data_IF_550346187412
#
_entry.id   IF_550346187412
#
_cell.length_a   1.000
_cell.length_b   1.000
_cell.length_c   1.000
_cell.angle_alpha   90.00
_cell.angle_beta   90.00
_cell.angle_gamma   90.00
#
_symmetry.space_group_name_H-M   'P 1'
#
loop_
_entity.id
_entity.type
_entity.pdbx_description
1 polymer ?
#
# COMPACT_ATOMS: atom_id res chain seq x y z
N UNK A 1 -7.58 28.16 7.28
CA UNK A 1 -6.70 27.33 5.74
C UNK A 1 -5.74 27.85 4.98
N UNK A 2 -5.62 28.91 4.79
CA UNK A 2 -4.36 29.08 3.96
C UNK A 2 -3.07 29.19 4.93
N UNK A 3 -3.18 29.07 5.67
CA UNK A 3 -1.66 28.87 6.65
C UNK A 3 -1.49 27.60 6.42
N UNK A 4 -2.22 26.80 6.89
CA UNK A 4 -2.36 25.29 6.82
C UNK A 4 -2.10 25.01 5.57
N UNK A 5 -2.24 25.08 4.41
CA UNK A 5 -1.99 25.34 3.24
C UNK A 5 -0.70 25.74 2.89
N UNK A 6 0.04 26.68 3.03
CA UNK A 6 1.06 27.08 3.10
C UNK A 6 2.29 26.04 3.84
N UNK A 7 1.75 25.62 5.06
CA UNK A 7 2.53 24.22 5.37
C UNK A 7 2.43 23.08 4.87
N UNK A 8 1.21 22.43 4.44
CA UNK A 8 0.91 21.67 3.73
C UNK A 8 2.37 21.26 2.13
N UNK A 9 2.31 22.26 2.20
CA UNK A 9 3.10 22.68 0.42
C UNK A 9 4.94 22.46 1.21
N UNK A 10 4.67 22.76 2.26
CA UNK A 10 6.98 22.66 2.52
C UNK A 10 6.88 21.20 3.61
N UNK A 11 5.86 20.72 3.87
CA UNK A 11 5.95 19.54 4.71
C UNK A 11 4.54 19.14 4.91
N UNK A 12 4.65 17.59 4.61
CA UNK A 12 3.43 16.70 5.19
C UNK A 12 2.95 17.23 6.39
N UNK A 13 1.45 17.58 6.26
CA UNK A 13 0.71 18.03 7.61
C UNK A 13 -0.28 16.83 7.49
N UNK A 14 0.23 16.23 8.71
CA UNK A 14 -1.28 15.36 8.98
C UNK A 14 -1.99 15.75 10.69
N UNK A 15 -3.45 15.50 10.67
CA UNK A 15 -3.99 16.09 11.36
C UNK A 15 -5.16 14.51 12.18
N UNK A 16 -4.63 14.86 13.66
CA UNK A 16 -6.04 13.63 14.18
C UNK A 16 -6.45 14.74 15.13
N UNK A 17 -7.49 14.25 15.25
CA UNK A 17 -8.59 14.60 16.02
C UNK A 17 -9.45 14.02 17.00
N UNK A 18 -9.10 13.92 18.21
CA UNK A 18 -9.27 13.04 19.33
C UNK A 18 -10.96 13.40 19.40
N UNK A 19 -11.64 14.34 19.54
CA UNK A 19 -13.14 15.03 19.32
C UNK A 19 -13.67 13.99 18.70
N UNK A 20 -13.38 13.58 17.06
CA UNK A 20 -14.44 12.85 16.01
C UNK A 20 -14.18 11.39 16.21
N UNK A 21 -13.58 10.81 17.24
CA UNK A 21 -13.96 9.71 17.57
C UNK A 21 -15.21 8.89 18.84
N UNK A 22 -14.82 10.19 19.80
CA UNK A 22 -15.72 10.11 20.93
C UNK A 22 -17.08 10.58 20.82
N UNK A 23 -17.24 11.31 19.64
CA UNK A 23 -18.90 11.86 18.90
C UNK A 23 -19.32 10.95 18.04
N UNK A 24 -18.49 10.37 17.44
CA UNK A 24 -19.39 9.14 16.19
C UNK A 24 -20.06 7.94 16.60
N UNK A 25 -19.60 7.45 17.85
CA UNK A 25 -20.11 6.08 18.27
C UNK A 25 -21.24 6.32 19.20
N UNK A 26 -21.65 7.39 20.04
CA UNK A 26 -22.26 7.49 21.07
C UNK A 26 -23.33 9.18 20.76
N UNK A 27 -23.01 10.16 20.17
CA UNK A 27 -24.28 10.94 19.97
C UNK A 27 -23.83 12.34 18.57
N UNK A 28 -23.73 11.34 17.74
CA UNK A 28 -23.52 11.97 16.26
C UNK A 28 -24.88 11.92 15.90
N UNK A 29 -25.10 13.33 15.70
CA UNK A 29 -26.35 14.06 15.26
C UNK A 29 -25.97 14.69 13.97
N UNK A 30 -26.76 14.50 13.08
CA UNK A 30 -26.98 15.47 11.22
C UNK A 30 -25.93 16.33 11.03
N UNK A 31 -25.96 17.51 12.08
CA UNK A 31 -25.31 18.65 12.53
C UNK A 31 -23.64 18.05 12.21
N UNK A 32 -23.24 17.09 13.56
CA UNK A 32 -22.03 16.94 13.49
C UNK A 32 -21.19 16.13 12.27
N UNK A 33 -21.71 15.33 12.00
CA UNK A 33 -21.65 14.39 10.87
C UNK A 33 -21.42 15.53 9.58
N UNK A 34 -22.24 16.30 9.15
CA UNK A 34 -22.57 17.95 7.86
C UNK A 34 -20.99 18.31 8.53
N UNK A 35 -20.75 18.95 9.59
CA UNK A 35 -19.71 19.07 10.05
C UNK A 35 -18.05 18.83 9.73
N UNK A 36 -18.36 17.56 9.94
CA UNK A 36 -17.62 16.54 9.81
C UNK A 36 -16.46 16.71 9.15
N UNK A 37 -17.65 15.85 8.04
CA UNK A 37 -17.62 15.86 6.08
C UNK A 37 -16.74 17.21 5.37
N UNK A 38 -17.58 18.53 6.18
CA UNK A 38 -16.78 19.85 5.92
C UNK A 38 -15.65 19.90 6.29
N UNK A 39 -15.11 19.63 6.67
CA UNK A 39 -13.77 19.52 7.51
C UNK A 39 -12.93 18.86 6.78
N UNK A 40 -13.34 17.68 6.22
CA UNK A 40 -12.28 16.31 5.77
C UNK A 40 -12.50 17.13 3.92
N UNK A 41 -13.40 17.92 3.60
CA UNK A 41 -13.37 18.27 2.61
C UNK A 41 -12.19 19.66 2.09
N UNK A 42 -12.10 20.56 3.61
CA UNK A 42 -11.45 21.37 3.53
C UNK A 42 -9.81 21.05 4.00
N UNK A 43 -9.84 20.05 4.50
CA UNK A 43 -8.40 19.61 5.08
C UNK A 43 -7.69 19.17 3.76
N UNK A 44 -8.36 18.19 3.11
CA UNK A 44 -8.04 17.66 1.81
C UNK A 44 -7.70 19.13 0.78
N UNK A 45 -7.99 20.02 0.91
CA UNK A 45 -7.96 20.74 -0.18
C UNK A 45 -7.27 21.56 0.18
N UNK A 46 -6.61 21.59 1.56
CA UNK A 46 -5.61 22.21 1.83
C UNK A 46 -4.07 21.50 1.78
N UNK A 47 -4.09 20.42 1.62
CA UNK A 47 -3.28 19.68 1.25
C UNK A 47 -3.12 18.64 2.71
N UNK A 48 -4.00 18.48 3.78
CA UNK A 48 -3.38 18.21 4.72
C UNK A 48 -4.42 16.72 4.97
N UNK A 49 -3.71 15.90 5.70
CA UNK A 49 -4.11 14.41 5.81
C UNK A 49 -5.14 14.28 6.79
N UNK A 50 -6.24 13.99 6.83
CA UNK A 50 -6.74 13.94 8.02
C UNK A 50 -6.87 12.19 8.56
N UNK A 51 -6.74 12.02 9.49
CA UNK A 51 -6.83 10.13 10.29
C UNK A 51 -7.55 9.72 11.31
N UNK A 52 -7.99 8.99 11.53
CA UNK A 52 -9.46 8.42 12.45
C UNK A 52 -8.73 8.24 13.36
N UNK A 53 -7.77 7.70 13.39
CA UNK A 53 -7.35 6.55 14.71
C UNK A 53 -5.89 7.72 15.53
N UNK A 54 -5.39 7.45 16.53
CA UNK A 54 -4.10 7.42 16.93
C UNK A 54 -2.87 6.81 16.08
N UNK A 55 -3.33 5.20 15.95
CA UNK A 55 -2.79 4.35 15.42
C UNK A 55 -2.18 5.08 13.65
N UNK A 56 -2.87 5.39 12.64
CA UNK A 56 -2.95 6.23 11.84
C UNK A 56 -2.10 6.97 11.87
N UNK A 57 -1.86 7.89 12.94
CA UNK A 57 -1.44 9.12 12.85
C UNK A 57 0.04 8.42 12.97
N UNK A 58 0.42 7.22 13.87
CA UNK A 58 2.06 6.68 14.09
C UNK A 58 2.69 6.15 12.38
N UNK A 59 1.33 5.54 11.77
CA UNK A 59 1.59 4.59 10.63
C UNK A 59 2.11 5.85 9.64
N UNK A 60 1.02 7.23 9.24
CA UNK A 60 1.53 7.77 8.59
C UNK A 60 3.20 8.31 8.89
N UNK A 61 2.80 9.04 10.08
CA UNK A 61 4.40 9.53 10.55
C UNK A 61 5.49 8.78 10.03
N UNK A 62 5.51 7.40 10.77
CA UNK A 62 6.56 5.95 10.30
C UNK A 62 6.70 6.18 8.78
N UNK A 63 5.41 6.46 7.81
CA UNK A 63 5.46 6.08 6.16
C UNK A 63 6.71 7.27 5.73
N UNK A 64 6.22 8.62 6.03
CA UNK A 64 6.86 9.82 5.68
C UNK A 64 7.85 9.96 6.12
N UNK A 65 8.77 9.90 7.71
CA UNK A 65 9.75 9.69 7.65
C UNK A 65 10.80 8.51 6.88
N UNK A 66 9.81 7.61 6.64
CA UNK A 66 10.88 6.71 5.57
C UNK A 66 11.08 7.67 4.30
N UNK A 67 10.86 8.68 4.02
CA UNK A 67 11.16 9.52 2.95
C UNK A 67 10.87 9.11 1.88
N UNK A 68 10.18 8.21 1.11
CA UNK A 68 9.42 7.56 0.14
C UNK A 68 8.89 8.89 -0.90
N UNK A 69 10.29 9.73 -1.89
CA UNK A 69 9.03 9.74 -2.97
C UNK A 69 9.12 9.21 -3.59
N UNK A 70 7.48 8.76 -3.55
CA UNK A 70 6.65 8.19 -4.82
C UNK A 70 6.46 8.69 -6.26
N UNK A 71 6.93 8.05 -6.42
CA UNK A 71 7.21 8.91 -8.70
C UNK A 71 6.32 7.66 -9.00
N UNK A 72 5.14 7.90 -9.29
CA UNK A 72 4.10 7.44 -10.38
C UNK A 72 2.96 7.19 -9.42
N UNK A 73 2.06 6.55 -10.20
CA UNK A 73 0.83 6.21 -9.29
C UNK A 73 0.45 4.94 -10.03
N UNK A 74 1.24 4.09 -10.48
CA UNK A 74 0.94 3.00 -11.05
C UNK A 74 1.49 1.62 -10.04
N UNK A 75 0.43 0.68 -9.55
CA UNK A 75 0.67 -0.24 -8.02
C UNK A 75 0.18 -1.47 -8.81
N UNK A 76 1.78 -2.27 -8.63
CA UNK A 76 1.68 -3.89 -8.73
C UNK A 76 1.68 -4.59 -7.53
N UNK A 77 0.72 -5.42 -7.05
CA UNK A 77 0.61 -6.48 -5.59
C UNK A 77 0.81 -7.54 -5.85
N UNK A 78 2.07 -8.00 -5.01
CA UNK A 78 2.19 -9.49 -4.99
C UNK A 78 1.92 -10.40 -4.31
N UNK A 79 1.01 -10.93 -3.75
CA UNK A 79 0.25 -11.63 -2.25
C UNK A 79 0.13 -13.26 -2.45
N UNK A 80 0.14 -13.41 -1.20
CA UNK A 80 0.22 -15.19 -0.76
C UNK A 80 -1.29 -15.30 -0.70
N UNK A 81 -2.35 -14.65 -0.79
CA UNK A 81 -3.74 -14.42 -0.67
C UNK A 81 -4.74 -13.51 -1.74
N UNK A 82 -5.22 -14.34 -2.47
CA UNK A 82 -6.15 -13.82 -3.56
C UNK A 82 -7.04 -12.55 -3.18
N UNK A 83 -7.65 -12.66 -2.10
CA UNK A 83 -8.90 -11.15 -1.68
C UNK A 83 -8.03 -10.19 -1.00
N UNK A 84 -6.31 -10.41 -0.30
CA UNK A 84 -5.65 -9.75 0.11
C UNK A 84 -5.00 -8.81 -1.38
N UNK A 85 -4.61 -9.70 -2.12
CA UNK A 85 -4.53 -8.60 -3.55
C UNK A 85 -5.67 -7.82 -3.83
N UNK A 86 -6.45 -8.11 -3.86
CA UNK A 86 -7.91 -7.48 -4.56
C UNK A 86 -7.76 -6.92 -3.08
N UNK A 87 -8.25 -6.38 -2.29
CA UNK A 87 -8.46 -5.76 -1.12
C UNK A 87 -7.50 -4.26 -1.33
N UNK A 88 -6.44 -4.69 -1.36
CA UNK A 88 -5.14 -3.67 -1.66
C UNK A 88 -5.32 -3.12 -2.24
N UNK A 89 -5.59 -3.84 -3.84
CA UNK A 89 -5.75 -3.04 -4.89
C UNK A 89 -7.04 -2.30 -5.23
N UNK A 90 -8.09 -2.61 -4.75
CA UNK A 90 -9.54 -2.02 -4.14
C UNK A 90 -9.26 -0.56 -3.62
N UNK A 91 -8.46 -0.71 -2.51
CA UNK A 91 -7.51 0.44 -1.52
C UNK A 91 -6.93 1.56 -2.68
N UNK A 92 -6.10 0.82 -3.11
CA UNK A 92 -5.79 2.03 -4.24
C UNK A 92 -6.18 2.55 -5.14
N UNK A 93 -6.84 1.96 -5.48
CA UNK A 93 -8.22 2.32 -6.68
C UNK A 93 -8.74 3.80 -5.72
N UNK A 94 -9.62 3.52 -4.67
CA UNK A 94 -9.94 3.91 -4.10
C UNK A 94 -9.07 5.44 -3.95
N UNK A 95 -8.19 5.43 -3.40
CA UNK A 95 -7.22 6.65 -3.25
C UNK A 95 -6.92 6.86 -4.35
N UNK A 96 -7.66 6.71 -5.65
CA UNK A 96 -7.05 7.71 -6.92
C UNK A 96 -6.01 6.63 -7.52
N UNK A 97 -5.28 6.02 -7.38
CA UNK A 97 -4.45 5.21 -7.98
C UNK A 97 -4.52 4.12 -8.95
N UNK A 98 -3.35 4.16 -9.83
CA UNK A 98 -3.54 3.03 -10.86
C UNK A 98 -3.41 1.61 -10.81
N UNK A 99 -3.85 0.78 -11.31
CA UNK A 99 -3.11 -0.68 -11.59
C UNK A 99 -2.27 -0.61 -13.09
N UNK A 100 -0.65 -1.06 -12.02
CA UNK A 100 0.66 -1.52 -13.16
C UNK A 100 -0.39 -2.15 -14.58
N UNK A 101 -0.37 -2.00 -15.44
CA UNK A 101 -0.51 -3.18 -16.55
C UNK A 101 1.28 -4.02 -16.65
N UNK A 102 1.06 -5.19 -16.58
CA UNK A 102 2.30 -6.05 -16.23
C UNK A 102 3.26 -6.11 -17.57
N UNK A 103 4.36 -6.05 -17.99
CA UNK A 103 5.07 -6.14 -19.56
C UNK A 103 4.60 -7.41 -19.82
N UNK A 104 4.68 -8.10 -21.12
CA UNK A 104 4.78 -9.37 -21.34
C UNK A 104 6.04 -9.73 -21.42
N UNK A 105 7.03 -9.55 -20.78
CA UNK A 105 8.51 -10.24 -20.39
C UNK A 105 8.58 -10.24 -19.24
N UNK A 106 7.50 -9.41 -18.21
CA UNK A 106 7.34 -9.78 -16.79
C UNK A 106 6.37 -10.89 -16.42
N UNK A 107 5.33 -11.31 -17.33
CA UNK A 107 4.50 -12.21 -17.76
C UNK A 107 4.75 -13.34 -18.02
N UNK A 108 5.65 -12.96 -18.56
CA UNK A 108 6.89 -14.40 -19.17
C UNK A 108 7.77 -14.91 -18.13
N UNK A 109 8.00 -14.01 -17.23
CA UNK A 109 9.03 -14.60 -16.02
C UNK A 109 7.67 -14.87 -15.18
N UNK A 110 7.43 -14.72 -14.51
CA UNK A 110 6.34 -14.62 -13.96
C UNK A 110 5.96 -16.74 -14.04
N UNK A 111 5.72 -16.74 -15.53
CA UNK A 111 4.90 -18.04 -15.71
C UNK A 111 6.09 -19.17 -15.38
N UNK A 112 7.03 -19.09 -16.13
CA UNK A 112 8.32 -19.68 -15.46
C UNK A 112 8.77 -20.26 -14.21
N UNK A 113 8.34 -19.06 -13.23
CA UNK A 113 8.73 -18.92 -11.75
C UNK A 113 7.18 -19.66 -10.74
N UNK A 114 5.93 -19.77 -11.26
CA UNK A 114 5.02 -19.81 -11.00
C UNK A 114 4.51 -20.94 -11.79
N UNK A 115 3.59 -21.90 -10.73
CA UNK A 115 2.79 -23.50 -11.61
C UNK A 115 2.35 -22.78 -12.81
N UNK A 116 1.34 -23.63 -13.57
CA UNK A 116 0.66 -23.32 -14.65
C UNK A 116 -0.57 -22.80 -14.23
N UNK A 117 -1.39 -21.93 -14.97
CA UNK A 117 -2.06 -21.27 -14.68
C UNK A 117 -2.37 -19.89 -13.63
N UNK A 118 -1.02 -19.85 -13.25
CA UNK A 118 -1.27 -18.90 -11.98
C UNK A 118 -0.05 -17.51 -12.02
N UNK A 119 0.24 -17.69 -13.11
CA UNK A 119 0.75 -16.16 -13.88
C UNK A 119 -0.25 -15.71 -14.78
N UNK A 120 -0.65 -14.42 -14.38
CA UNK A 120 -1.69 -14.17 -15.08
C UNK A 120 -2.33 -12.64 -15.26
N UNK A 121 -1.74 -11.53 -14.19
CA UNK A 121 -2.49 -10.34 -14.13
C UNK A 121 -1.82 -9.53 -12.48
N UNK A 122 -1.94 -8.08 -12.67
CA UNK A 122 -1.63 -7.67 -10.92
C UNK A 122 -3.27 -7.92 -10.91
N UNK A 123 -3.24 -7.62 -9.41
CA UNK A 123 -2.40 -8.76 -8.26
C UNK A 123 -2.02 -9.92 -9.10
N UNK A 124 -0.54 -10.33 -8.37
CA UNK A 124 -0.52 -11.56 -8.96
C UNK A 124 -0.39 -12.14 -7.35
N UNK A 125 -0.97 -13.17 -7.72
CA UNK A 125 -1.12 -14.45 -6.28
C UNK A 125 -0.29 -15.52 -6.22
N UNK A 126 0.39 -15.40 -5.57
CA UNK A 126 1.29 -16.55 -4.81
C UNK A 126 0.49 -17.77 -4.29
N UNK A 127 -0.90 -17.59 -3.72
CA UNK A 127 -1.40 -18.66 -2.91
C UNK A 127 -0.79 -18.81 -1.75
N UNK A 128 -1.90 -19.64 -0.58
CA UNK A 128 -1.35 -19.76 0.83
C UNK A 128 -0.44 -20.58 0.91
N UNK A 129 0.23 -21.18 0.29
CA UNK A 129 1.56 -22.23 0.45
C UNK A 129 2.70 -21.56 -0.62
N UNK A 130 2.76 -20.06 -0.87
CA UNK A 130 3.42 -19.59 -1.00
C UNK A 130 5.07 -19.70 -0.56
N UNK A 131 6.03 -20.26 -1.30
CA UNK A 131 7.84 -20.37 -0.52
C UNK A 131 8.20 -19.14 -0.81
N UNK A 132 9.43 -18.62 0.23
CA UNK A 132 10.36 -17.93 -0.20
C UNK A 132 10.83 -17.35 -1.24
N UNK A 133 11.14 -18.22 -1.86
CA UNK A 133 11.95 -18.69 -3.70
C UNK A 133 10.23 -18.12 -4.48
N UNK A 134 9.33 -18.40 -4.13
CA UNK A 134 8.44 -18.47 -5.02
C UNK A 134 7.97 -16.30 -5.07
N UNK A 135 8.41 -16.08 -3.50
CA UNK A 135 8.18 -14.32 -3.33
C UNK A 135 9.47 -13.94 -3.92
N UNK A 136 10.83 -14.51 -4.08
CA UNK A 136 11.66 -13.91 -4.58
C UNK A 136 11.86 -13.50 -5.79
N UNK A 137 11.42 -14.74 -6.26
CA UNK A 137 11.20 -14.70 -8.10
C UNK A 137 10.03 -13.52 -8.69
N UNK A 138 8.88 -14.08 -7.78
CA UNK A 138 7.90 -12.92 -8.25
C UNK A 138 8.03 -11.96 -7.69
N UNK A 139 8.81 -11.00 -6.62
CA UNK A 139 9.09 -9.55 -6.54
C UNK A 139 10.74 -9.12 -7.54
N UNK A 140 11.44 -9.98 -7.62
CA UNK A 140 12.35 -9.57 -8.58
C UNK A 140 11.51 -9.14 -9.87
N UNK A 141 10.88 -10.07 -10.64
CA UNK A 141 9.92 -9.94 -11.86
C UNK A 141 9.25 -8.85 -12.01
N UNK A 142 8.18 -8.38 -11.04
CA UNK A 142 7.74 -7.48 -10.81
C UNK A 142 8.11 -6.35 -10.65
N UNK A 143 9.29 -5.70 -9.83
CA UNK A 143 10.24 -4.71 -9.42
C UNK A 143 10.74 -4.37 -10.38
N UNK A 144 11.34 -5.47 -11.69
CA UNK A 144 11.91 -5.20 -12.81
C UNK A 144 11.14 -4.42 -13.74
N UNK A 145 9.67 -4.19 -13.68
CA UNK A 145 8.52 -4.05 -15.01
C UNK A 145 8.76 -2.62 -14.81
N UNK A 146 9.60 -1.70 -15.79
CA UNK A 146 9.11 -0.43 -15.80
C UNK A 146 7.59 0.39 -16.23
N UNK A 147 6.48 -0.44 -16.46
CA UNK A 147 5.08 -0.38 -16.32
C UNK A 147 5.23 -0.17 -14.47
N UNK A 148 5.53 -0.46 -13.59
CA UNK A 148 4.95 -0.43 -12.19
C UNK A 148 5.78 0.77 -11.63
N UNK A 149 5.02 1.43 -10.69
CA UNK A 149 5.72 2.63 -10.33
C UNK A 149 5.75 2.30 -8.74
N UNK A 150 5.21 1.67 -8.44
CA UNK A 150 4.95 0.93 -7.16
C UNK A 150 4.76 -0.18 -6.77
N UNK A 151 5.81 -1.24 -5.56
CA UNK A 151 4.92 -2.72 -5.70
C UNK A 151 5.09 -3.33 -3.96
N UNK A 152 3.27 -3.73 -3.95
CA UNK A 152 3.28 -3.80 -2.74
C UNK A 152 3.20 -5.34 -2.54
N UNK A 153 4.56 -6.08 -1.58
CA UNK A 153 4.51 -7.39 -1.52
C UNK A 153 3.36 -7.67 0.33
N UNK A 154 2.37 -8.19 -0.22
CA UNK A 154 1.39 -8.53 0.83
C UNK A 154 1.67 -9.78 1.27
N UNK A 155 1.81 -10.02 2.60
CA UNK A 155 2.25 -11.09 3.35
C UNK A 155 1.14 -11.72 4.59
N UNK A 156 -0.08 -12.49 4.09
CA UNK A 156 -0.72 -12.75 5.04
C UNK A 156 -0.60 -14.17 5.87
N UNK A 157 -0.75 -14.55 7.19
CA UNK A 157 -0.02 -15.20 8.11
C UNK A 157 -1.25 -16.85 7.39
N UNK A 158 -0.32 -18.04 7.53
CA UNK A 158 -0.99 -18.90 6.90
C UNK A 158 -0.42 -20.60 7.84
N UNK A 159 -1.26 -21.52 8.06
CA UNK A 159 -0.90 -22.26 8.93
C UNK A 159 0.93 -23.35 8.50
N UNK A 160 1.15 -23.06 7.06
CA UNK A 160 1.69 -23.73 6.44
C UNK A 160 3.26 -22.95 6.00
N UNK A 161 3.22 -21.32 6.15
CA UNK A 161 4.04 -20.44 5.62
C UNK A 161 4.51 -19.78 6.09
N UNK A 162 5.80 -20.12 6.28
CA UNK A 162 7.00 -18.48 7.58
C UNK A 162 7.26 -17.65 6.46
N UNK A 163 5.95 -16.48 7.35
CA UNK A 163 5.97 -14.93 7.07
C UNK A 163 7.17 -14.20 6.95
N UNK A 164 8.58 -14.75 8.38
CA UNK A 164 9.96 -13.97 8.49
C UNK A 164 10.75 -14.56 6.68
N UNK A 165 10.71 -15.56 7.01
CA UNK A 165 11.36 -16.08 5.57
C UNK A 165 10.81 -15.66 4.29
N UNK A 166 9.28 -15.58 3.93
CA UNK A 166 8.96 -14.41 3.44
C UNK A 166 9.41 -13.00 2.95
N UNK A 167 8.98 -12.33 4.25
CA UNK A 167 9.71 -10.71 4.27
C UNK A 167 11.22 -10.80 3.91
N UNK A 168 12.07 -11.59 5.06
CA UNK A 168 13.36 -12.16 4.07
C UNK A 168 13.43 -11.90 2.76
N UNK A 169 12.85 -12.81 2.08
CA UNK A 169 13.40 -12.92 0.57
C UNK A 169 12.36 -12.28 -0.19
N UNK A 170 11.73 -11.48 -0.13
CA UNK A 170 11.30 -9.99 -0.64
C UNK A 170 12.36 -9.14 -0.29
N UNK A 171 12.62 -8.74 0.82
CA UNK A 171 13.81 -7.91 0.89
C UNK A 171 14.67 -7.81 0.67
N UNK A 172 15.40 -8.80 0.36
CA UNK A 172 16.44 -9.71 -0.52
C UNK A 172 16.52 -9.45 -2.26
N UNK A 173 15.36 -9.57 -2.18
CA UNK A 173 15.33 -9.49 -3.95
C UNK A 173 15.28 -8.00 -4.40
N UNK A 174 14.93 -7.22 -3.49
CA UNK A 174 14.70 -5.47 -3.82
C UNK A 174 16.52 -5.14 -3.63
N UNK A 175 16.62 -4.07 -4.82
CA UNK A 175 17.85 -3.54 -4.98
C UNK A 175 18.30 -2.42 -3.69
N UNK A 176 19.58 -2.73 -3.48
CA UNK A 176 20.27 -1.66 -2.80
C UNK A 176 20.03 -0.42 -3.28
N UNK A 177 19.21 0.10 -2.91
CA UNK A 177 19.40 2.03 -2.95
C UNK A 177 18.39 2.26 -4.21
N UNK A 178 17.26 1.92 -4.32
CA UNK A 178 16.09 2.68 -5.07
C UNK A 178 15.65 3.87 -4.79
N UNK A 179 15.77 4.68 -5.81
CA UNK A 179 15.20 6.07 -6.11
C UNK A 179 13.90 6.26 -6.73
N UNK A 180 13.39 5.37 -7.71
CA UNK A 180 12.33 5.92 -8.41
C UNK A 180 11.48 4.76 -8.53
N UNK A 181 11.73 3.33 -8.21
CA UNK A 181 10.40 2.77 -7.64
C UNK A 181 10.41 2.48 -6.47
N UNK A 182 9.40 2.35 -5.77
CA UNK A 182 9.04 2.72 -4.14
C UNK A 182 8.44 1.00 -3.68
N UNK A 183 9.40 0.15 -2.74
CA UNK A 183 8.72 -1.31 -2.64
C UNK A 183 8.01 -0.39 -0.93
N UNK A 184 7.20 -1.87 -1.26
CA UNK A 184 6.57 -1.66 0.19
C UNK A 184 6.03 -2.98 0.71
N UNK A 185 6.66 -3.72 1.84
CA UNK A 185 6.32 -4.95 2.16
C UNK A 185 5.45 -4.66 3.24
N UNK A 186 4.38 -5.18 3.40
CA UNK A 186 2.83 -5.07 4.33
C UNK A 186 2.69 -6.95 4.90
N UNK A 187 3.40 -6.85 5.53
CA UNK A 187 2.84 -8.00 7.00
C UNK A 187 1.33 -8.29 7.44
N UNK A 188 0.88 -9.19 7.45
CA UNK A 188 -0.29 -8.96 8.97
C UNK A 188 0.29 -10.08 9.59
N UNK A 189 0.17 -9.30 11.49
CA UNK A 189 0.37 -9.60 12.25
C UNK A 189 -0.37 -10.91 12.73
N UNK A 190 -0.66 -11.77 13.21
CA UNK A 190 -1.97 -12.27 14.36
C UNK A 190 -1.96 -11.81 15.65
#
# INVERSE_FOLDING_TARGET
MSAARIAARVKPVIVFDSGRQAVAEVVANEETIRRDRVYDAAFRRAGILPVPFLADLVSAAGTLAAAARLSGNRLAVVCNGGTLGRVTMQMWVESGGRPAALSKATLDSLSKALPAGMAGRNPVNLFTNATADRYREAVASVFADEGVDLLFAVVGPTAIGDTLAAVSAITDALPKGYRRKQPAVIWLDQ
#
